data_IF_840789683435
#
_entry.id   IF_840789683435
#
_cell.length_a   1.000
_cell.length_b   1.000
_cell.length_c   1.000
_cell.angle_alpha   90.00
_cell.angle_beta   90.00
_cell.angle_gamma   90.00
#
_symmetry.space_group_name_H-M   'P 1'
#
loop_
_entity.id
_entity.type
_entity.pdbx_description
1 polymer ?
#
# COMPACT_ATOMS: atom_id res chain seq x y z
N UNK A 1 13.65 2.06 16.63
CA UNK A 1 14.64 1.65 15.53
C UNK A 1 14.18 1.97 14.07
N UNK A 2 14.57 3.14 12.88
CA UNK A 2 14.19 3.27 12.04
C UNK A 2 15.65 2.67 11.22
N UNK A 3 15.23 1.88 10.57
CA UNK A 3 15.56 0.86 9.80
C UNK A 3 15.73 1.37 8.02
N UNK A 4 16.56 1.98 7.69
CA UNK A 4 16.34 1.81 5.96
C UNK A 4 16.47 1.52 5.32
N UNK A 5 15.41 1.44 4.84
CA UNK A 5 14.60 0.15 3.76
C UNK A 5 15.56 0.43 2.08
N UNK A 6 16.27 -0.31 1.49
CA UNK A 6 16.79 0.09 0.28
C UNK A 6 16.15 -0.36 -0.59
N UNK A 7 14.96 -0.71 -0.51
CA UNK A 7 14.17 -0.85 -1.81
C UNK A 7 13.18 0.54 -1.76
N UNK A 8 12.76 1.32 -0.75
CA UNK A 8 11.91 2.66 -0.54
C UNK A 8 11.95 3.63 -2.27
N UNK A 9 13.85 3.58 -2.38
CA UNK A 9 13.97 4.71 -3.48
C UNK A 9 12.70 4.17 -4.90
N UNK A 10 13.43 2.85 -4.78
CA UNK A 10 13.06 2.19 -6.08
C UNK A 10 11.79 1.65 -6.10
N UNK A 11 10.36 1.40 -4.58
CA UNK A 11 9.71 2.08 -4.59
C UNK A 11 8.77 3.35 -4.91
N UNK A 12 9.29 3.91 -4.83
CA UNK A 12 8.97 5.50 -5.17
C UNK A 12 8.69 5.68 -6.71
N UNK A 13 10.19 5.43 -7.17
CA UNK A 13 10.43 5.19 -8.30
C UNK A 13 9.52 4.44 -9.31
N UNK A 14 9.27 3.27 -9.05
CA UNK A 14 7.94 2.77 -9.63
C UNK A 14 6.60 3.59 -9.53
N UNK A 15 6.43 3.89 -8.17
CA UNK A 15 4.79 4.20 -7.99
C UNK A 15 4.65 5.54 -9.19
N UNK A 16 5.70 6.16 -9.52
CA UNK A 16 5.87 7.69 -10.08
C UNK A 16 5.28 7.14 -11.55
N UNK A 17 6.24 5.91 -11.85
CA UNK A 17 6.12 5.42 -13.43
C UNK A 17 4.41 4.87 -13.81
N UNK A 18 4.40 3.79 -12.66
CA UNK A 18 3.15 2.71 -12.99
C UNK A 18 1.79 2.93 -11.70
N UNK A 19 0.74 2.88 -12.51
CA UNK A 19 -0.23 2.59 -11.49
C UNK A 19 -0.52 1.63 -10.48
N UNK A 20 0.08 0.59 -10.50
CA UNK A 20 0.56 -0.18 -9.84
C UNK A 20 1.82 -1.03 -9.29
N UNK A 21 2.19 -1.97 -8.61
CA UNK A 21 3.39 -1.54 -8.32
C UNK A 21 3.33 -3.12 -7.22
N UNK A 22 3.55 -3.92 -7.66
CA UNK A 22 3.71 -5.23 -6.64
C UNK A 22 4.81 -5.63 -6.44
N UNK A 23 4.89 -5.52 -5.01
CA UNK A 23 5.97 -5.85 -3.82
C UNK A 23 6.27 -7.49 -3.94
N UNK A 24 7.47 -7.83 -4.44
CA UNK A 24 7.58 -9.38 -4.75
C UNK A 24 9.13 -10.17 -3.41
N UNK A 25 8.80 -10.99 -3.49
CA UNK A 25 10.45 -11.60 -2.85
C UNK A 25 9.78 -12.78 -1.20
N UNK A 26 10.94 -13.59 -0.66
CA UNK A 26 10.38 -14.64 0.27
C UNK A 26 9.62 -14.21 0.91
N UNK A 27 9.43 -15.27 2.34
CA UNK A 27 8.76 -15.03 3.18
C UNK A 27 9.40 -14.03 4.34
N UNK A 28 9.17 -13.06 4.90
CA UNK A 28 9.02 -12.88 6.53
C UNK A 28 10.47 -11.74 6.06
N UNK A 29 10.36 -11.14 4.83
CA UNK A 29 11.69 -10.10 4.37
C UNK A 29 11.87 -8.95 4.62
N UNK A 30 9.88 -8.58 5.23
CA UNK A 30 9.43 -7.04 5.46
C UNK A 30 8.80 -6.56 4.34
N UNK A 31 8.79 -7.24 3.27
CA UNK A 31 6.99 -6.44 2.65
C UNK A 31 5.86 -5.76 2.99
N UNK A 32 5.86 -6.57 3.94
CA UNK A 32 4.55 -5.51 4.59
C UNK A 32 4.60 -4.55 5.36
N UNK A 33 6.54 -4.37 5.94
CA UNK A 33 6.44 -3.63 6.97
C UNK A 33 6.73 -2.19 5.88
N UNK A 34 7.80 -2.21 4.84
CA UNK A 34 8.10 -1.49 3.76
C UNK A 34 6.76 -0.91 3.21
N UNK A 35 5.51 -1.59 2.91
CA UNK A 35 3.99 -1.17 2.53
C UNK A 35 3.83 -0.02 3.26
N UNK A 36 4.02 -0.47 4.94
CA UNK A 36 3.01 0.32 6.00
C UNK A 36 4.20 1.45 6.27
N UNK A 37 5.53 1.63 6.31
CA UNK A 37 5.99 2.56 6.20
C UNK A 37 5.76 3.88 4.91
N UNK A 38 5.20 3.10 3.76
CA UNK A 38 5.17 4.15 2.59
C UNK A 38 3.81 5.12 3.11
N UNK A 39 2.98 3.86 3.71
CA UNK A 39 1.43 4.35 4.12
C UNK A 39 1.96 5.66 5.22
N UNK A 40 2.74 5.40 5.61
CA UNK A 40 2.88 6.27 7.31
C UNK A 40 3.36 7.65 6.88
N UNK A 41 4.54 7.47 5.44
CA UNK A 41 5.19 9.27 5.01
C UNK A 41 4.24 9.43 3.90
N UNK A 42 2.97 8.58 3.01
CA UNK A 42 1.88 9.03 2.18
C UNK A 42 1.50 10.07 3.46
N UNK A 43 0.52 9.56 4.43
CA UNK A 43 0.19 10.50 5.64
C UNK A 43 0.51 11.58 5.94
N UNK A 44 1.52 11.46 6.54
CA UNK A 44 2.73 12.52 6.55
C UNK A 44 2.57 13.79 5.56
N UNK A 45 2.10 12.96 4.52
CA UNK A 45 1.78 14.85 2.94
C UNK A 45 0.70 14.95 2.85
N UNK A 46 -0.25 14.29 4.03
CA UNK A 46 -1.56 14.72 4.19
C UNK A 46 -2.73 14.11 2.74
N UNK A 47 -2.00 12.88 2.42
CA UNK A 47 -3.12 11.98 1.85
C UNK A 47 -3.60 10.91 2.86
N UNK A 48 -4.23 10.24 2.53
CA UNK A 48 -5.28 8.88 3.32
C UNK A 48 -4.91 7.67 2.61
N UNK A 49 -3.88 7.07 2.50
CA UNK A 49 -3.83 5.35 2.21
C UNK A 49 -4.83 4.69 2.69
N UNK A 50 -5.26 3.32 2.04
CA UNK A 50 -5.81 2.44 2.41
C UNK A 50 -5.27 1.23 2.67
N UNK A 51 -5.13 0.45 3.08
CA UNK A 51 -4.65 -0.47 3.32
C UNK A 51 -5.64 -1.75 3.71
N UNK A 52 -5.59 -2.77 2.43
CA UNK A 52 -5.87 -4.06 2.97
C UNK A 52 -5.82 -4.66 3.25
N UNK A 53 -5.54 -5.60 4.38
CA UNK A 53 -5.37 -7.13 4.59
C UNK A 53 -5.91 -8.43 4.29
N UNK A 54 -5.47 -8.97 3.21
CA UNK A 54 -5.82 -9.75 2.42
C UNK A 54 -5.99 -11.24 3.53
N UNK A 55 -5.11 -11.20 4.62
CA UNK A 55 -4.97 -12.38 5.20
C UNK A 55 -6.48 -12.38 6.81
N UNK A 56 -6.70 -11.09 6.43
CA UNK A 56 -7.69 -10.48 7.99
C UNK A 56 -9.19 -10.90 7.01
N UNK A 57 -10.19 -11.68 7.69
CA UNK A 57 -11.36 -11.92 7.17
C UNK A 57 -12.19 -10.55 6.91
N UNK A 58 -12.32 -9.46 7.74
CA UNK A 58 -13.00 -8.33 7.45
C UNK A 58 -12.37 -7.11 6.65
N UNK A 59 -10.95 -7.60 6.29
CA UNK A 59 -10.25 -6.74 5.20
C UNK A 59 -11.16 -7.28 3.97
N UNK A 60 -10.53 -8.44 3.69
CA UNK A 60 -11.14 -9.58 2.73
C UNK A 60 -12.97 -9.40 1.84
N UNK A 61 -13.56 -9.69 3.21
CA UNK A 61 -15.31 -9.09 2.74
C UNK A 61 -15.70 -7.96 2.33
N UNK A 62 -14.24 -6.82 2.65
CA UNK A 62 -14.75 -5.51 1.69
C UNK A 62 -14.54 -5.35 0.29
N UNK A 63 -14.16 -7.03 -0.44
CA UNK A 63 -13.77 -6.70 -1.57
C UNK A 63 -15.07 -7.43 -2.27
N UNK A 64 -16.14 -7.92 -1.05
CA UNK A 64 -17.29 -8.90 -1.41
C UNK A 64 -18.44 -7.74 -2.57
N UNK A 65 -18.21 -6.68 -2.09
CA UNK A 65 -18.57 -5.61 -3.30
C UNK A 65 -17.41 -4.17 -3.67
N UNK A 66 -17.09 -4.55 -4.44
CA UNK A 66 -15.43 -4.30 -4.78
C UNK A 66 -15.71 -2.96 -5.24
N UNK A 67 -16.76 -2.70 -6.15
CA UNK A 67 -17.61 -1.41 -6.84
C UNK A 67 -17.66 -0.54 -5.38
N UNK A 68 -18.48 -0.93 -4.96
CA UNK A 68 -19.31 -0.11 -3.39
C UNK A 68 -18.24 0.42 -2.55
N UNK A 69 -17.42 -0.42 -2.41
CA UNK A 69 -15.87 -0.10 -1.44
C UNK A 69 -14.62 0.80 -2.41
N UNK A 70 -14.43 0.28 -3.78
CA UNK A 70 -13.29 1.15 -4.17
C UNK A 70 -14.13 2.60 -5.21
N UNK A 71 -15.11 2.86 -5.22
CA UNK A 71 -15.72 4.33 -5.75
C UNK A 71 -15.59 5.06 -4.90
N UNK A 72 -15.79 5.71 -3.89
CA UNK A 72 -15.43 6.23 -2.48
C UNK A 72 -14.05 6.97 -2.62
N UNK A 73 -12.86 6.19 -3.09
CA UNK A 73 -11.58 5.80 -3.14
C UNK A 73 -11.12 6.32 -4.33
N UNK A 74 -11.88 6.80 -5.39
CA UNK A 74 -11.86 7.21 -7.10
C UNK A 74 -10.76 8.38 -6.97
N UNK A 75 -11.44 9.61 -6.45
CA UNK A 75 -11.01 11.02 -6.48
C UNK A 75 -9.42 10.49 -5.94
N UNK A 76 -9.15 9.50 -4.82
CA UNK A 76 -7.89 9.64 -4.31
C UNK A 76 -6.43 9.29 -5.11
N UNK A 77 -6.75 8.81 -6.32
CA UNK A 77 -5.83 8.69 -7.39
C UNK A 77 -4.65 9.55 -8.21
N UNK A 78 -5.02 10.74 -7.72
CA UNK A 78 -4.39 11.95 -7.87
C UNK A 78 -2.48 12.56 -7.52
#
# INVERSE_FOLDING_TARGET
>A
MNLSRSLYPSLLESLQTFPVVGLVGPRQVGKTSLAKQLATDLSATGRSPVMLDLERPSDLAKLAEPELFLEPLADRLA
#
